data_IF_649784730847
#
_entry.id   IF_649784730847
#
_cell.length_a   1.000
_cell.length_b   1.000
_cell.length_c   1.000
_cell.angle_alpha   90.00
_cell.angle_beta   90.00
_cell.angle_gamma   90.00
#
_symmetry.space_group_name_H-M   'P 1'
#
loop_
_entity.id
_entity.type
_entity.pdbx_description
1 polymer ?
#
# COMPACT_ATOMS: atom_id res chain seq x y z
N UNK A 1 16.14 -24.34 19.64
CA UNK A 1 16.21 -22.94 19.09
C UNK A 1 17.29 -22.95 18.24
N UNK A 2 17.91 -23.47 17.47
CA UNK A 2 19.04 -23.62 16.23
C UNK A 2 17.72 -23.59 14.53
N UNK A 3 16.97 -23.83 14.95
CA UNK A 3 16.18 -24.23 13.60
C UNK A 3 15.43 -22.96 13.15
N UNK A 4 15.20 -22.30 14.80
CA UNK A 4 14.13 -20.94 14.86
C UNK A 4 15.05 -19.84 14.19
N UNK A 5 16.23 -19.51 14.37
CA UNK A 5 16.86 -18.50 13.65
C UNK A 5 17.40 -18.51 12.37
N UNK A 6 17.36 -20.03 11.67
CA UNK A 6 17.01 -19.91 10.18
C UNK A 6 16.43 -20.09 9.50
N UNK A 7 14.50 -19.61 10.40
CA UNK A 7 13.75 -19.19 9.23
C UNK A 7 13.84 -17.72 8.79
N UNK A 8 14.58 -16.63 10.04
CA UNK A 8 14.06 -15.33 9.74
C UNK A 8 15.15 -14.81 8.67
N UNK A 9 16.45 -15.28 8.23
CA UNK A 9 16.73 -15.04 7.29
C UNK A 9 16.78 -15.12 6.36
N UNK A 10 15.67 -16.19 5.64
CA UNK A 10 15.14 -16.44 4.70
C UNK A 10 14.12 -15.21 4.16
N UNK A 11 13.54 -14.33 4.87
CA UNK A 11 12.54 -13.12 4.71
C UNK A 11 13.29 -12.16 4.40
N UNK A 12 14.20 -11.77 5.14
CA UNK A 12 15.34 -10.23 3.97
C UNK A 12 15.83 -10.56 2.80
N UNK A 13 15.78 -11.86 2.81
CA UNK A 13 16.87 -12.16 1.16
C UNK A 13 15.29 -11.86 -0.15
N UNK A 14 14.52 -11.99 0.14
CA UNK A 14 13.44 -11.76 -0.79
C UNK A 14 13.20 -10.17 -1.52
N UNK A 15 13.66 -9.37 -0.50
CA UNK A 15 13.40 -8.00 -0.77
C UNK A 15 14.77 -7.39 -1.88
N UNK A 16 15.41 -8.07 -1.04
CA UNK A 16 17.34 -7.81 -2.07
C UNK A 16 17.03 -8.47 -3.31
N UNK A 17 16.41 -9.51 -3.85
CA UNK A 17 16.61 -10.09 -4.75
C UNK A 17 15.49 -9.38 -6.00
N UNK A 18 14.14 -8.55 -5.57
CA UNK A 18 13.90 -7.92 -6.29
C UNK A 18 14.20 -6.52 -6.43
N UNK A 19 14.79 -5.66 -5.39
CA UNK A 19 15.55 -4.66 -5.94
C UNK A 19 16.83 -4.87 -6.87
N UNK A 20 17.17 -5.83 -6.76
CA UNK A 20 18.39 -6.65 -8.00
C UNK A 20 17.74 -6.92 -9.63
N UNK A 21 16.83 -7.25 -9.15
CA UNK A 21 15.80 -7.72 -10.54
C UNK A 21 15.56 -6.59 -11.20
N UNK A 22 14.71 -5.66 -10.48
CA UNK A 22 14.38 -4.46 -10.71
C UNK A 22 15.55 -3.29 -11.68
N UNK A 23 17.24 -3.28 -10.86
CA UNK A 23 18.04 -2.65 -11.11
C UNK A 23 18.28 -2.64 -12.73
N UNK A 24 18.19 -4.34 -13.04
CA UNK A 24 18.49 -4.73 -14.25
C UNK A 24 17.33 -4.76 -14.49
N UNK A 25 16.35 -5.02 -14.44
CA UNK A 25 15.13 -4.46 -15.72
C UNK A 25 14.90 -2.92 -16.31
N UNK A 26 15.19 -2.34 -15.00
CA UNK A 26 15.87 -0.72 -15.73
C UNK A 26 16.65 -0.54 -16.68
N UNK A 27 17.49 -1.74 -16.75
CA UNK A 27 18.64 -1.69 -17.57
C UNK A 27 18.54 -2.22 -19.25
N UNK A 28 17.23 -3.13 -18.54
CA UNK A 28 17.23 -3.88 -19.55
C UNK A 28 15.20 -3.62 -20.45
N UNK A 29 14.88 -2.76 -19.91
CA UNK A 29 13.28 -2.10 -20.62
C UNK A 29 12.01 -2.99 -20.05
N UNK A 30 12.64 -3.56 -19.35
CA UNK A 30 11.39 -4.51 -18.59
C UNK A 30 10.74 -3.85 -17.02
N UNK A 31 10.58 -2.52 -17.60
CA UNK A 31 9.95 -1.43 -16.14
C UNK A 31 8.52 -1.70 -15.74
N UNK A 32 7.50 -2.13 -16.51
CA UNK A 32 6.37 -2.38 -16.14
C UNK A 32 6.18 -3.45 -15.03
N UNK A 33 7.05 -4.54 -14.84
CA UNK A 33 7.18 -5.68 -14.17
C UNK A 33 7.32 -5.05 -12.70
N UNK A 34 8.53 -4.41 -12.33
CA UNK A 34 9.30 -3.65 -11.41
C UNK A 34 7.76 -2.46 -10.38
N UNK A 35 7.01 -1.84 -11.73
CA UNK A 35 6.20 -1.14 -11.11
C UNK A 35 5.30 -1.77 -10.82
N UNK A 36 5.10 -2.74 -11.29
CA UNK A 36 3.80 -3.98 -10.72
C UNK A 36 4.25 -4.43 -9.42
N UNK A 37 5.91 -5.07 -8.92
CA UNK A 37 6.15 -5.46 -7.85
C UNK A 37 5.92 -4.22 -7.11
N UNK A 38 6.42 -3.19 -7.14
CA UNK A 38 5.95 -2.22 -6.11
C UNK A 38 4.57 -1.59 -5.23
N UNK A 39 4.08 -1.77 -6.80
CA UNK A 39 2.70 -1.34 -5.98
C UNK A 39 1.97 -2.30 -5.35
N UNK A 40 2.02 -4.11 -5.43
CA UNK A 40 1.59 -5.32 -4.43
C UNK A 40 2.24 -5.11 -3.40
N UNK A 41 3.86 -4.71 -3.35
CA UNK A 41 4.37 -4.60 -2.07
C UNK A 41 3.44 -3.28 -1.14
N UNK A 42 3.49 -1.86 -1.73
CA UNK A 42 2.12 -0.97 -1.12
C UNK A 42 1.32 -1.32 -0.67
N UNK A 43 0.37 -2.50 -1.30
CA UNK A 43 -1.16 -2.67 -1.51
C UNK A 43 -0.92 -3.61 -0.25
N UNK A 44 -0.11 -4.74 0.00
CA UNK A 44 0.12 -5.63 1.00
C UNK A 44 0.56 -5.02 2.13
N UNK A 45 1.10 -3.51 1.98
CA UNK A 45 1.29 -2.89 3.47
C UNK A 45 0.40 -2.23 3.77
N UNK A 46 -0.62 -1.93 2.95
CA UNK A 46 -1.89 -1.15 2.82
C UNK A 46 -2.59 -2.34 3.83
N UNK A 47 -3.09 -3.43 3.92
CA UNK A 47 -4.11 -3.81 3.40
C UNK A 47 -3.80 -4.39 5.36
N UNK A 48 -2.58 -4.90 5.82
CA UNK A 48 -1.97 -4.71 6.73
C UNK A 48 -2.05 -3.74 7.63
N UNK A 49 -2.14 -2.67 7.67
CA UNK A 49 -2.83 -1.67 7.97
C UNK A 49 -4.21 -1.44 8.53
N UNK A 50 -5.10 -1.61 6.95
CA UNK A 50 -6.71 -1.78 7.00
C UNK A 50 -6.81 -3.31 8.46
N UNK A 51 -5.99 -3.93 8.50
CA UNK A 51 -6.68 -4.92 9.10
C UNK A 51 -6.14 -4.02 10.61
N UNK A 52 -5.05 -3.61 11.25
CA UNK A 52 -5.03 -2.89 12.69
C UNK A 52 -6.10 -2.04 12.51
N UNK A 53 -6.46 -1.41 11.93
CA UNK A 53 -7.36 -0.01 11.79
C UNK A 53 -8.76 -0.64 12.08
N UNK A 54 -9.23 -1.87 11.48
CA UNK A 54 -10.33 -2.64 11.77
C UNK A 54 -10.47 -2.78 13.11
N UNK A 55 -9.24 -3.98 13.19
CA UNK A 55 -9.44 -4.20 14.70
C UNK A 55 -8.97 -3.81 16.03
N UNK A 56 -9.11 -1.86 15.71
CA UNK A 56 -9.12 -1.04 16.53
C UNK A 56 -10.59 -0.56 16.97
N UNK A 57 -11.04 -0.18 15.49
CA UNK A 57 -12.27 0.67 15.64
C UNK A 57 -13.12 -0.39 15.78
N UNK A 58 -14.30 0.69 16.71
CA UNK A 58 -15.27 0.06 17.76
C UNK A 58 -16.49 -0.65 16.66
N UNK A 59 -17.73 -1.15 17.57
CA UNK A 59 -18.11 -1.79 16.08
C UNK A 59 -18.99 -0.93 15.63
N UNK A 60 -19.36 0.28 15.82
CA UNK A 60 -20.60 1.39 15.37
C UNK A 60 -19.43 2.18 14.09
N UNK A 61 -17.84 2.51 14.13
CA UNK A 61 -17.23 2.21 13.53
C UNK A 61 -16.86 1.94 12.34
N UNK A 62 -17.07 0.65 12.27
CA UNK A 62 -16.32 -0.33 11.16
C UNK A 62 -17.25 -0.12 10.14
N UNK A 63 -18.48 0.26 9.52
CA UNK A 63 -19.34 0.57 8.95
C UNK A 63 -18.37 2.07 8.26
N UNK A 64 -18.65 2.61 9.10
CA UNK A 64 -18.15 4.59 8.42
C UNK A 64 -16.50 3.96 7.64
N UNK A 65 -15.74 3.44 8.16
CA UNK A 65 -14.66 2.96 7.93
C UNK A 65 -14.37 2.31 6.65
N UNK A 66 -15.20 1.02 6.65
CA UNK A 66 -15.28 0.56 4.94
C UNK A 66 -15.82 1.02 4.33
N UNK A 67 -17.12 1.95 4.45
CA UNK A 67 -17.47 3.30 3.80
C UNK A 67 -16.30 4.29 2.98
N UNK A 68 -15.54 4.72 3.71
CA UNK A 68 -14.55 5.56 3.41
C UNK A 68 -13.45 4.95 2.83
N UNK A 69 -13.29 3.78 3.05
CA UNK A 69 -12.00 3.00 2.30
C UNK A 69 -12.52 2.46 0.80
N UNK A 70 -13.98 1.99 0.87
CA UNK A 70 -14.44 1.40 -0.63
C UNK A 70 -14.20 3.09 -1.43
N UNK A 71 -15.17 3.83 -0.57
CA UNK A 71 -14.73 5.64 -1.69
C UNK A 71 -13.47 5.85 -2.28
N UNK A 72 -12.44 5.68 -1.32
CA UNK A 72 -10.99 6.32 -1.28
C UNK A 72 -10.79 5.31 -2.59
N UNK A 73 -11.21 3.50 -2.50
CA UNK A 73 -10.68 2.94 -3.83
C UNK A 73 -11.03 3.22 -5.39
N UNK A 74 -12.63 3.68 -4.65
CA UNK A 74 -13.15 3.93 -6.40
C UNK A 74 -12.23 5.69 -7.18
N UNK A 75 -11.96 6.35 -6.19
CA UNK A 75 -11.16 7.40 -6.12
C UNK A 75 -10.16 7.30 -6.71
N UNK A 76 -8.57 6.81 -6.56
CA UNK A 76 -8.11 5.65 -6.68
C UNK A 76 -7.62 5.29 -8.26
N UNK A 77 -8.76 4.92 -8.62
CA UNK A 77 -8.95 3.87 -9.61
C UNK A 77 -8.89 5.01 -10.61
N UNK A 78 -9.75 5.81 -10.31
CA UNK A 78 -10.85 7.33 -11.46
C UNK A 78 -9.32 8.06 -11.79
N UNK A 79 -8.27 8.53 -10.21
CA UNK A 79 -7.27 8.93 -10.78
C UNK A 79 -6.43 8.61 -11.55
N UNK A 80 -6.22 7.54 -11.42
CA UNK A 80 -4.52 6.63 -11.93
C UNK A 80 -5.13 6.52 -13.67
N UNK A 81 -6.84 5.70 -14.06
CA UNK A 81 -7.18 6.01 -15.10
C UNK A 81 -6.81 7.57 -15.93
N UNK A 82 -7.33 8.56 -15.31
CA UNK A 82 -6.99 9.88 -15.59
C UNK A 82 -5.63 10.07 -15.72
N UNK A 83 -4.69 9.93 -14.91
CA UNK A 83 -3.48 10.27 -15.22
C UNK A 83 -2.67 9.11 -16.01
N UNK A 84 -3.45 8.23 -16.71
CA UNK A 84 -2.85 7.18 -17.91
C UNK A 84 -3.21 7.58 -18.88
N UNK A 85 -4.35 8.45 -18.74
CA UNK A 85 -5.13 8.75 -20.07
C UNK A 85 -3.64 9.15 -21.34
N UNK A 86 -3.35 10.24 -20.69
CA UNK A 86 -2.43 11.05 -21.42
C UNK A 86 -1.20 10.12 -22.20
N UNK A 87 -1.29 8.67 -21.83
CA UNK A 87 -0.20 7.83 -22.42
C UNK A 87 -1.16 6.54 -23.65
N UNK A 88 -2.56 7.00 -23.56
CA UNK A 88 -3.11 5.74 -24.39
C UNK A 88 -2.30 5.60 -25.81
N UNK A 89 -2.32 3.83 -25.68
CA UNK A 89 -1.91 3.40 -27.04
C UNK A 89 0.31 3.10 -26.88
N UNK A 90 0.63 4.21 -25.76
CA UNK A 90 1.70 3.58 -25.58
C UNK A 90 2.14 2.48 -24.54
N UNK A 91 3.06 1.62 -24.59
CA UNK A 91 3.87 0.26 -24.25
C UNK A 91 4.07 0.57 -22.94
N UNK A 92 4.39 1.65 -22.28
CA UNK A 92 4.74 2.04 -21.78
C UNK A 92 3.44 3.08 -20.19
N UNK A 93 2.31 2.82 -20.73
CA UNK A 93 1.20 3.13 -19.84
C UNK A 93 0.90 2.14 -18.70
N UNK A 94 1.13 0.85 -18.79
CA UNK A 94 0.52 0.19 -17.69
C UNK A 94 1.70 0.23 -16.43
N UNK A 95 3.20 0.89 -16.55
CA UNK A 95 4.08 1.26 -16.13
C UNK A 95 3.95 2.60 -15.20
N UNK A 96 2.69 3.31 -16.02
CA UNK A 96 2.31 4.66 -15.65
C UNK A 96 1.21 4.30 -14.19
N UNK A 97 0.37 3.12 -14.99
CA UNK A 97 -1.01 3.19 -14.14
C UNK A 97 -0.71 2.47 -12.32
N UNK A 98 0.61 1.66 -12.51
CA UNK A 98 1.22 1.19 -11.66
C UNK A 98 1.51 2.09 -10.43
N UNK A 99 2.19 3.26 -11.29
CA UNK A 99 3.40 4.35 -10.21
C UNK A 99 2.31 4.65 -9.97
N UNK A 100 0.89 5.39 -10.37
CA UNK A 100 0.10 6.35 -9.60
C UNK A 100 -0.88 5.11 -8.53
N UNK A 101 -0.97 3.85 -9.22
CA UNK A 101 -1.68 2.56 -7.24
C UNK A 101 -0.53 3.21 -6.60
N UNK A 102 0.59 2.79 -6.89
CA UNK A 102 1.59 2.34 -5.63
C UNK A 102 1.85 3.79 -4.90
N UNK A 103 1.31 5.29 -5.28
CA UNK A 103 1.53 6.30 -4.72
C UNK A 103 0.51 6.49 -4.13
N UNK A 104 -0.77 7.00 -4.58
CA UNK A 104 -1.98 6.30 -3.83
C UNK A 104 -2.04 5.43 -2.68
N UNK A 105 -1.33 4.27 -2.89
CA UNK A 105 -2.02 3.50 -2.11
C UNK A 105 -0.76 3.68 -0.54
N UNK A 106 0.55 4.27 -1.28
CA UNK A 106 1.30 4.96 0.33
C UNK A 106 0.90 6.18 0.99
N UNK A 107 0.15 6.97 0.28
CA UNK A 107 -0.15 7.70 0.68
C UNK A 107 -1.39 7.63 1.59
N UNK A 108 -2.51 6.26 0.98
CA UNK A 108 -3.58 5.95 1.93
C UNK A 108 -3.09 5.03 3.19
N UNK A 109 -2.31 4.03 3.04
CA UNK A 109 -1.68 3.50 4.12
C UNK A 109 -1.43 4.56 4.87
N UNK A 110 -0.34 5.46 4.89
CA UNK A 110 -0.04 6.56 5.97
C UNK A 110 -1.29 7.30 6.50
N UNK A 111 -2.13 7.94 6.24
CA UNK A 111 -3.73 8.37 6.25
C UNK A 111 -3.99 7.36 7.36
N UNK A 112 -4.37 5.83 7.00
CA UNK A 112 -4.86 5.29 8.08
C UNK A 112 -3.95 4.56 9.19
N UNK A 113 -2.44 4.61 9.23
CA UNK A 113 -1.10 4.41 9.92
C UNK A 113 -1.92 5.41 11.09
N UNK A 114 -1.90 7.03 10.69
CA UNK A 114 -2.06 8.21 11.34
C UNK A 114 -3.37 7.76 12.33
N UNK A 115 -4.05 7.24 11.72
CA UNK A 115 -5.55 7.28 12.75
C UNK A 115 -5.22 5.95 14.05
N UNK A 116 -4.45 5.25 13.96
CA UNK A 116 -3.75 4.64 14.90
C UNK A 116 -2.47 5.55 16.19
N UNK A 117 -2.29 6.53 16.00
CA UNK A 117 -1.43 7.75 16.80
C UNK A 117 -2.50 8.78 17.52
N UNK A 118 -3.70 8.58 18.01
CA UNK A 118 -4.44 9.17 18.71
C UNK A 118 -3.50 9.77 19.74
N UNK A 119 -3.27 11.21 20.01
CA UNK A 119 -2.94 11.87 21.08
C UNK A 119 -3.99 12.06 22.54
N UNK A 120 -3.78 12.04 23.47
CA UNK A 120 -4.49 12.28 24.71
C UNK A 120 -5.51 13.96 24.40
N UNK A 121 -6.53 13.26 23.86
CA UNK A 121 -7.71 14.94 24.08
C UNK A 121 -7.44 15.02 22.60
N UNK A 122 -7.33 14.38 21.94
CA UNK A 122 -7.69 14.88 20.08
C UNK A 122 -9.01 13.69 20.06
N UNK A 123 -9.63 14.91 19.90
CA UNK A 123 -11.40 14.67 19.62
C UNK A 123 -11.31 14.07 18.67
N UNK A 124 -10.69 14.84 17.41
CA UNK A 124 -10.43 14.27 15.93
C UNK A 124 -10.49 12.91 15.42
N UNK A 125 -9.47 12.28 16.19
CA UNK A 125 -8.54 11.04 15.99
C UNK A 125 -9.81 9.71 16.28
N UNK A 126 -10.36 8.78 15.27
CA UNK A 126 -11.32 8.13 15.18
C UNK A 126 -10.76 6.94 16.92
N UNK A 127 -9.65 6.69 16.57
CA UNK A 127 -9.06 5.22 16.78
C UNK A 127 -8.08 5.56 18.09
N UNK A 128 -8.34 6.15 19.24
CA UNK A 128 -7.62 6.27 20.67
C UNK A 128 -7.43 4.97 21.03
N UNK A 129 -5.94 4.86 21.80
CA UNK A 129 -5.29 3.76 22.56
C UNK A 129 -6.61 3.01 23.45
N UNK A 130 -6.51 1.51 23.30
CA UNK A 130 -7.34 0.68 24.41
C UNK A 130 -6.83 0.84 25.69
N UNK A 131 -7.90 0.81 26.25
CA UNK A 131 -6.82 1.00 27.91
C UNK A 131 -6.87 -0.60 28.60
#
# INVERSE_FOLDING_TARGET
>A
MRFFLLALIALLSSAHALADDCDNAWRNGDMIHCAAARYQEADKKLNQTWQKVQKRARPEQRPLLKQAQNAWIALRDADCRLIASGAEGIRLQPMIVNDCLEAKTVEREAFLSSLLRCEEGDLSCPLPRPD
#
